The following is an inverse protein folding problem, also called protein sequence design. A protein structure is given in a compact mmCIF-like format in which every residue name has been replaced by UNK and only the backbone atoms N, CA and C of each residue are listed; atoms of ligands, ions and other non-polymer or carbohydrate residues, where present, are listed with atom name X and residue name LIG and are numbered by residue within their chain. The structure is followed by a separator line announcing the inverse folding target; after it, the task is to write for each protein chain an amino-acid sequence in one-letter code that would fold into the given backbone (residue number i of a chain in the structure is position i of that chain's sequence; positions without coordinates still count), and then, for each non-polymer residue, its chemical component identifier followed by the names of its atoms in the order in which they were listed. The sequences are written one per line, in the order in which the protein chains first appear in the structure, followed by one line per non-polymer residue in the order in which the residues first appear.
data_IF_026987680823
#
_entry.id   IF_026987680823
#
_cell.length_a   1.000
_cell.length_b   1.000
_cell.length_c   1.000
_cell.angle_alpha   90.00
_cell.angle_beta   90.00
_cell.angle_gamma   90.00
#
_symmetry.space_group_name_H-M   'P 1'
#
loop_
_entity.id
_entity.type
_entity.pdbx_description
1 polymer ?
#
# COMPACT_ATOMS: atom_id res chain seq x y z
N UNK A 1 -6.86 7.30 -13.96
CA UNK A 1 -6.13 6.30 -12.61
C UNK A 1 -6.57 5.12 -11.93
N UNK A 2 -6.26 4.06 -11.97
CA UNK A 2 -6.96 2.94 -11.70
C UNK A 2 -6.86 2.73 -10.52
N UNK A 3 -8.21 2.73 -9.36
CA UNK A 3 -7.80 2.09 -7.76
C UNK A 3 -7.83 0.54 -7.80
N UNK A 4 -7.13 0.50 -6.86
CA UNK A 4 -7.10 -1.32 -6.51
C UNK A 4 -7.42 -1.11 -5.34
N UNK A 5 -8.18 -2.46 -4.61
CA UNK A 5 -8.30 -2.81 -3.41
C UNK A 5 -7.39 -3.71 -2.63
N UNK A 6 -7.28 -3.54 -1.11
CA UNK A 6 -6.68 -4.07 -0.71
C UNK A 6 -6.03 -5.69 -1.13
N UNK A 7 -7.08 -6.34 -1.82
CA UNK A 7 -6.43 -7.53 -2.61
C UNK A 7 -5.50 -7.76 -3.93
N UNK A 8 -5.90 -6.57 -4.45
CA UNK A 8 -5.37 -6.37 -5.39
C UNK A 8 -3.70 -5.79 -5.70
N UNK A 9 -4.02 -5.09 -4.88
CA UNK A 9 -2.85 -4.27 -4.07
C UNK A 9 -1.48 -5.24 -3.24
N UNK A 10 -2.05 -5.78 -2.40
CA UNK A 10 -1.25 -7.37 -1.88
C UNK A 10 -0.43 -8.07 -3.25
N UNK A 11 -1.78 -8.32 -3.97
CA UNK A 11 -1.00 -9.22 -5.36
C UNK A 11 -0.08 -8.42 -6.05
N UNK A 12 -0.21 -7.34 -6.26
CA UNK A 12 0.79 -6.63 -7.04
C UNK A 12 1.99 -6.40 -6.35
N UNK A 13 2.01 -6.22 -5.00
CA UNK A 13 3.22 -6.33 -4.02
C UNK A 13 3.87 -7.74 -3.87
N UNK A 14 3.10 -9.05 -4.19
CA UNK A 14 3.83 -10.42 -4.36
C UNK A 14 3.42 -10.76 -2.35
N UNK A 15 2.34 -9.98 -1.83
CA UNK A 15 2.42 -10.11 -0.53
C UNK A 15 0.77 -10.66 -0.12
N UNK A 16 0.83 -11.20 0.75
CA UNK A 16 -0.59 -11.67 1.58
C UNK A 16 -1.57 -10.31 1.86
N UNK A 17 -2.62 -10.22 1.76
CA UNK A 17 -3.76 -9.26 2.01
C UNK A 17 -3.53 -8.95 3.98
N UNK A 18 -3.06 -9.66 4.45
CA UNK A 18 -3.28 -9.79 5.88
C UNK A 18 -1.74 -8.75 6.29
N UNK A 19 -0.63 -9.47 5.72
CA UNK A 19 0.37 -8.67 5.73
C UNK A 19 0.19 -7.16 5.43
N UNK A 20 -0.29 -6.83 4.28
CA UNK A 20 -0.23 -5.60 3.82
C UNK A 20 -1.25 -4.77 4.73
N UNK A 21 -2.00 -5.34 5.34
CA UNK A 21 -3.07 -4.09 6.34
C UNK A 21 -1.86 -3.98 7.77
N UNK A 22 -1.04 -5.12 8.27
CA UNK A 22 0.35 -4.89 9.36
C UNK A 22 0.79 -4.01 8.55
N UNK A 23 1.79 -4.13 7.62
CA UNK A 23 2.45 -2.41 6.86
C UNK A 23 1.17 -1.59 7.27
N UNK A 24 0.43 -1.47 6.75
CA UNK A 24 -0.73 0.01 6.83
C UNK A 24 -1.10 0.42 8.20
N UNK A 25 -0.84 -0.29 8.71
CA UNK A 25 -0.89 0.29 10.26
C UNK A 25 0.01 0.04 11.31
N UNK A 26 0.95 -0.62 10.51
CA UNK A 26 2.39 0.17 11.08
C UNK A 26 3.38 1.28 10.54
N UNK A 27 2.97 2.79 11.25
CA UNK A 27 3.21 3.85 11.22
C UNK A 27 4.41 3.74 10.38
N UNK A 28 5.53 2.43 10.77
CA UNK A 28 6.67 2.66 10.03
C UNK A 28 6.89 2.71 8.70
N UNK A 29 5.58 1.61 8.35
CA UNK A 29 6.15 0.74 6.47
C UNK A 29 5.89 1.67 5.67
N UNK A 30 4.70 2.76 6.14
CA UNK A 30 5.17 4.13 4.89
C UNK A 30 3.94 3.68 3.83
N UNK A 31 3.36 2.41 3.80
CA UNK A 31 2.93 2.43 2.26
C UNK A 31 1.69 3.35 2.22
N UNK A 32 2.10 4.09 0.87
CA UNK A 32 0.35 4.84 0.87
C UNK A 32 -0.86 4.20 0.61
N UNK A 33 -1.88 4.69 1.06
CA UNK A 33 -3.43 4.90 0.41
C UNK A 33 -4.38 5.64 0.46
N UNK A 34 -5.26 5.73 -0.31
CA UNK A 34 -6.82 6.46 -0.70
C UNK A 34 -7.62 6.19 0.61
N UNK A 35 -8.31 6.92 1.14
CA UNK A 35 -9.42 6.16 1.87
C UNK A 35 -10.67 7.14 1.12
N UNK A 36 -11.48 5.85 0.33
CA UNK A 36 -12.74 6.30 0.07
C UNK A 36 -14.07 5.92 0.81
N UNK A 37 -14.74 6.78 1.85
CA UNK A 37 -15.48 7.27 2.30
C UNK A 37 -17.20 7.08 2.00
N UNK A 38 -17.23 5.72 1.08
CA UNK A 38 -18.30 5.82 -0.09
C UNK A 38 -19.99 5.92 0.73
N UNK A 39 -20.03 5.12 2.42
CA UNK A 39 -20.93 4.97 2.82
C UNK A 39 -20.28 4.54 4.44
N UNK A 40 -19.63 5.63 4.80
CA UNK A 40 -19.19 5.48 6.85
C UNK A 40 -18.29 4.28 7.25
N UNK A 41 -18.33 3.37 6.36
CA UNK A 41 -17.24 2.55 6.66
C UNK A 41 -15.84 2.38 5.32
N UNK A 42 -14.86 3.92 5.71
CA UNK A 42 -14.02 4.05 5.05
C UNK A 42 -13.38 3.04 4.29
N UNK A 43 -13.40 2.86 2.93
CA UNK A 43 -12.29 1.77 2.56
C UNK A 43 -11.28 1.75 1.51
N UNK A 44 -10.00 1.50 2.14
CA UNK A 44 -8.82 1.68 1.58
C UNK A 44 -8.51 1.15 0.01
N UNK A 45 -8.19 2.34 -0.74
CA UNK A 45 -7.48 1.78 -2.18
C UNK A 45 -5.80 2.12 -2.43
N UNK A 46 -5.77 1.54 -3.01
CA UNK A 46 -4.29 1.77 -3.20
C UNK A 46 -4.34 2.25 -5.13
N UNK A 47 -3.08 3.02 -5.59
CA UNK A 47 -2.73 3.36 -6.77
C UNK A 47 -1.19 2.62 -6.55
N UNK A 48 -1.56 2.11 -8.41
CA UNK A 48 0.21 1.62 -9.18
C UNK A 48 1.07 2.09 -8.61
N UNK A 49 1.03 3.37 -9.08
CA UNK A 49 2.10 4.45 -9.02
C UNK A 49 2.16 4.89 -7.78
N UNK A 50 1.57 5.01 -6.45
CA UNK A 50 2.51 4.64 -5.67
C UNK A 50 2.59 3.80 -4.38
N UNK A 51 2.58 2.67 -4.73
CA UNK A 51 3.04 1.15 -4.28
C UNK A 51 4.16 1.23 -5.35
N UNK A 52 4.62 1.63 -6.56
CA UNK A 52 5.85 1.50 -7.39
C UNK A 52 6.70 2.65 -6.52
N UNK A 53 6.40 3.93 -6.27
CA UNK A 53 7.23 4.99 -5.88
C UNK A 53 7.37 4.20 -4.33
N UNK A 54 6.31 3.82 -3.49
CA UNK A 54 6.95 3.20 -1.97
C UNK A 54 8.14 1.86 -2.15
N UNK A 55 7.85 1.03 -3.04
CA UNK A 55 8.76 0.15 -3.36
C UNK A 55 10.51 0.47 -3.79
N UNK A 56 9.97 1.38 -4.96
CA UNK A 56 11.81 2.26 -4.79
C UNK A 56 12.39 3.01 -3.70
N UNK A 57 11.55 4.03 -3.68
CA UNK A 57 12.08 4.43 -2.01
C UNK A 57 12.63 3.13 -0.89
N UNK A 58 11.75 2.27 -0.43
CA UNK A 58 12.07 1.05 0.41
C UNK A 58 13.91 0.32 -0.11
N UNK A 59 14.06 -0.19 -1.79
CA UNK A 59 15.04 -0.21 -2.06
C UNK A 59 15.91 0.64 -1.90
N UNK A 60 16.02 1.79 -1.91
CA UNK A 60 17.04 2.60 -2.07
C UNK A 60 17.60 2.97 -0.68
N UNK A 61 16.49 2.82 0.40
CA UNK A 61 17.06 2.97 1.85
C UNK A 61 18.10 1.29 2.16
N UNK A 62 17.69 0.74 1.85
CA UNK A 62 18.35 -0.66 2.01
C UNK A 62 19.57 -0.65 1.45
N UNK A 63 19.76 -0.01 0.32
CA UNK A 63 21.14 -0.05 -0.39
C UNK A 63 22.19 0.78 0.50
N UNK A 64 21.19 1.89 0.89
CA UNK A 64 22.42 3.25 1.91
C UNK A 64 22.76 2.84 3.22
N UNK A 65 22.48 1.60 3.48
CA UNK A 65 22.63 0.51 5.06
C UNK A 65 24.07 -0.36 4.62
#
# INVERSE_FOLDING_TARGET
MKLMNRKEAAEFLGITPNYLGILVNNSKSGIPFVTLSLNSKGRKYYTREALENWLKARTKTQQER
#
